data_IF_572127387470
#
_entry.id   IF_572127387470
#
_cell.length_a   1.000
_cell.length_b   1.000
_cell.length_c   1.000
_cell.angle_alpha   90.00
_cell.angle_beta   90.00
_cell.angle_gamma   90.00
#
_symmetry.space_group_name_H-M   'P 1'
#
loop_
_entity.id
_entity.type
_entity.pdbx_description
1 polymer ?
#
# COMPACT_ATOMS: atom_id res chain seq x y z
N UNK A 1 3.28 -3.28 -1.26
CA UNK A 1 4.02 -2.13 -0.66
C UNK A 1 4.89 -1.49 -2.42
N UNK A 2 5.68 -2.56 -3.40
CA UNK A 2 5.79 -2.12 -4.26
C UNK A 2 5.07 -1.77 -4.91
N UNK A 3 4.16 -1.98 -5.38
CA UNK A 3 2.39 -1.22 -6.07
C UNK A 3 2.11 0.02 -5.85
N UNK A 4 1.90 0.34 -4.17
CA UNK A 4 2.16 1.71 -3.78
C UNK A 4 3.42 2.70 -3.79
N UNK A 5 4.58 2.23 -3.99
CA UNK A 5 5.68 3.10 -3.73
C UNK A 5 5.47 3.49 -4.96
N UNK A 6 5.39 2.67 -6.08
CA UNK A 6 5.06 3.21 -7.55
C UNK A 6 3.84 4.10 -7.87
N UNK A 7 2.38 3.63 -7.12
CA UNK A 7 1.42 4.80 -7.37
C UNK A 7 1.58 6.03 -7.24
N UNK A 8 2.45 6.12 -5.73
CA UNK A 8 2.44 7.40 -4.78
C UNK A 8 3.56 7.86 -5.12
N UNK A 9 4.58 7.22 -6.00
CA UNK A 9 6.05 8.02 -6.23
C UNK A 9 6.30 8.52 -4.88
N UNK A 10 6.66 7.54 -3.60
CA UNK A 10 7.15 7.95 -2.56
C UNK A 10 8.29 7.02 -1.69
N UNK A 11 9.43 6.65 -2.90
CA UNK A 11 10.08 5.80 -2.76
C UNK A 11 10.62 5.25 -4.32
N UNK A 12 11.81 4.67 -3.91
CA UNK A 12 12.56 4.02 -5.06
C UNK A 12 12.90 2.45 -4.96
N UNK A 13 12.02 2.10 -6.10
CA UNK A 13 12.60 0.38 -5.90
C UNK A 13 13.92 0.09 -6.54
N UNK A 14 14.44 -0.57 -5.72
CA UNK A 14 16.28 -1.15 -5.87
C UNK A 14 15.49 -2.44 -6.88
N UNK A 15 15.94 -2.36 -8.57
CA UNK A 15 15.51 -3.57 -9.22
C UNK A 15 16.75 -4.72 -8.77
N UNK A 16 17.30 -4.52 -8.29
CA UNK A 16 18.58 -5.54 -8.44
C UNK A 16 19.83 -5.43 -7.47
N UNK A 17 21.04 -6.61 -7.20
CA UNK A 17 21.89 -5.83 -6.27
C UNK A 17 23.21 -5.56 -6.97
N UNK A 18 23.17 -5.66 -8.76
CA UNK A 18 24.44 -5.47 -9.55
C UNK A 18 24.69 -3.36 -8.71
N UNK A 19 26.37 -3.14 -8.91
CA UNK A 19 26.28 -2.01 -8.98
C UNK A 19 25.75 -0.70 -9.52
N UNK A 20 25.20 -1.05 -10.52
CA UNK A 20 24.87 -0.31 -11.98
C UNK A 20 23.27 -0.55 -11.38
N UNK A 21 22.56 -1.24 -11.08
CA UNK A 21 21.09 -1.18 -10.37
C UNK A 21 21.19 -0.37 -8.92
N UNK A 22 22.08 -0.71 -8.71
CA UNK A 22 22.63 0.39 -7.04
C UNK A 22 22.11 2.21 -6.98
N UNK A 23 23.30 2.03 -8.05
CA UNK A 23 24.01 3.64 -8.48
C UNK A 23 22.19 4.15 -9.15
N UNK A 24 21.99 3.32 -10.12
CA UNK A 24 20.72 4.03 -10.64
C UNK A 24 18.96 4.29 -10.01
N UNK A 25 18.96 3.44 -8.93
CA UNK A 25 18.15 3.71 -7.85
C UNK A 25 18.87 4.71 -6.70
N UNK A 26 20.20 5.26 -6.18
CA UNK A 26 20.56 6.24 -5.75
C UNK A 26 20.36 7.22 -6.72
N UNK A 27 21.04 7.32 -8.05
CA UNK A 27 20.34 8.75 -8.50
C UNK A 27 18.96 8.94 -8.39
N UNK A 28 17.77 8.05 -8.68
CA UNK A 28 16.83 8.32 -8.31
C UNK A 28 16.27 8.85 -7.54
N UNK A 29 16.99 8.27 -5.95
CA UNK A 29 16.53 9.02 -4.48
C UNK A 29 17.09 10.39 -4.10
N UNK A 30 18.04 10.57 -5.23
CA UNK A 30 18.72 11.75 -4.88
C UNK A 30 17.40 12.72 -5.65
N UNK A 31 16.94 12.42 -6.64
CA UNK A 31 15.72 13.01 -8.01
C UNK A 31 15.25 13.59 -6.91
N UNK A 32 14.12 12.16 -6.43
CA UNK A 32 13.46 12.21 -5.30
C UNK A 32 12.72 12.97 -4.44
N UNK A 33 14.50 13.22 -3.70
CA UNK A 33 14.56 14.12 -2.26
C UNK A 33 14.43 15.47 -2.70
N UNK A 34 14.75 15.78 -3.72
CA UNK A 34 15.02 17.45 -4.40
C UNK A 34 13.11 17.97 -4.57
N UNK A 35 12.31 16.81 -4.49
CA UNK A 35 10.59 17.25 -4.62
C UNK A 35 10.00 17.63 -3.36
N UNK A 36 10.23 19.03 -3.18
CA UNK A 36 9.14 19.35 -2.40
C UNK A 36 7.98 19.36 -1.70
N UNK A 37 7.13 17.90 -2.49
CA UNK A 37 5.60 17.57 -2.44
C UNK A 37 5.91 16.67 -1.48
N UNK A 38 7.19 15.94 -1.84
CA UNK A 38 7.50 14.41 -1.36
C UNK A 38 7.00 14.25 0.15
N UNK A 39 7.03 15.06 1.70
CA UNK A 39 6.62 15.07 2.21
C UNK A 39 5.07 14.75 3.22
N UNK A 40 4.25 15.81 1.69
CA UNK A 40 2.73 15.99 1.98
C UNK A 40 2.17 14.23 1.25
N UNK A 41 3.13 13.59 0.28
CA UNK A 41 2.20 12.57 -0.32
C UNK A 41 2.79 11.88 0.11
N UNK A 42 3.77 11.50 0.92
CA UNK A 42 3.89 10.19 1.51
C UNK A 42 3.34 9.94 2.61
N UNK A 43 2.82 11.44 3.46
CA UNK A 43 1.55 11.65 4.63
C UNK A 43 0.26 10.96 4.17
N UNK A 44 -0.07 11.98 2.32
CA UNK A 44 -1.23 11.37 2.33
C UNK A 44 -1.71 9.72 1.42
N UNK A 45 -0.38 9.40 1.34
CA UNK A 45 -0.27 7.97 0.89
C UNK A 45 -0.42 6.88 2.40
N UNK A 46 0.17 7.21 3.15
CA UNK A 46 0.12 6.83 4.57
C UNK A 46 -1.69 6.58 5.02
N UNK A 47 -1.86 8.14 4.88
CA UNK A 47 -3.12 8.15 5.49
C UNK A 47 -4.44 7.45 5.00
N UNK A 48 -4.11 7.41 3.25
CA UNK A 48 -5.10 6.81 2.58
C UNK A 48 -5.06 5.14 2.65
N UNK A 49 -3.82 4.41 2.77
CA UNK A 49 -4.13 3.18 3.42
C UNK A 49 -3.44 2.82 4.45
N UNK A 50 -3.07 2.88 5.10
CA UNK A 50 -2.77 2.30 6.36
C UNK A 50 -3.21 3.23 7.78
N UNK A 51 -4.57 3.75 6.96
CA UNK A 51 -5.13 4.60 8.73
C UNK A 51 -5.84 3.57 9.50
N UNK A 52 -5.89 3.94 10.30
CA UNK A 52 -6.72 3.04 10.92
C UNK A 52 -8.44 2.51 10.88
N UNK A 53 -9.04 4.13 10.28
CA UNK A 53 -10.31 4.60 9.93
C UNK A 53 -10.55 3.43 8.49
N UNK A 54 -9.56 4.11 7.56
CA UNK A 54 -10.07 3.12 6.48
C UNK A 54 -9.54 1.50 6.58
N UNK A 55 -8.83 1.22 7.37
CA UNK A 55 -8.34 -0.41 7.84
C UNK A 55 -9.63 -1.10 8.49
N UNK A 56 -10.14 -0.57 9.41
CA UNK A 56 -11.22 -0.98 10.31
C UNK A 56 -12.84 -0.75 9.44
N UNK A 57 -12.93 -0.03 8.88
CA UNK A 57 -13.79 -0.05 7.54
C UNK A 57 -13.83 -1.23 6.47
N UNK A 58 -12.81 -1.13 6.12
CA UNK A 58 -12.34 -2.53 5.10
C UNK A 58 -13.12 -3.28 5.83
N UNK A 59 -12.63 -3.93 6.66
CA UNK A 59 -12.91 -4.97 7.46
C UNK A 59 -14.09 -5.49 8.07
N UNK A 60 -14.39 -4.41 8.63
CA UNK A 60 -16.23 -4.30 8.46
C UNK A 60 -17.17 -4.71 7.43
N UNK A 61 -16.60 -4.27 6.16
CA UNK A 61 -17.15 -4.74 4.78
C UNK A 61 -16.70 -6.02 4.55
N UNK A 62 -15.83 -6.54 4.96
CA UNK A 62 -15.57 -7.62 4.32
C UNK A 62 -15.90 -9.05 5.50
N UNK A 63 -16.53 -8.62 6.91
CA UNK A 63 -16.69 -9.45 7.68
C UNK A 63 -18.44 -9.56 7.47
N UNK A 64 -18.98 -8.62 7.12
CA UNK A 64 -20.51 -8.23 6.88
C UNK A 64 -20.81 -9.06 5.49
N UNK A 65 -19.89 -8.94 4.65
CA UNK A 65 -20.13 -10.33 3.46
C UNK A 65 -19.80 -11.47 3.07
N UNK A 66 -18.86 -11.76 4.30
CA UNK A 66 -18.57 -13.22 4.84
C UNK A 66 -20.01 -13.87 5.23
N UNK A 67 -20.65 -12.89 6.51
CA UNK A 67 -21.10 -13.44 7.31
C UNK A 67 -22.55 -13.69 6.56
N UNK A 68 -22.85 -12.85 5.71
CA UNK A 68 -24.09 -12.82 4.67
C UNK A 68 -24.13 -14.02 4.03
N UNK A 69 -22.82 -14.65 3.06
CA UNK A 69 -22.68 -15.04 2.80
C UNK A 69 -23.20 -16.89 3.58
N UNK A 70 -22.72 -16.98 4.68
CA UNK A 70 -22.27 -17.90 5.60
C UNK A 70 -23.93 -17.97 6.37
N UNK A 71 -24.79 -16.79 6.50
CA UNK A 71 -26.43 -17.49 6.59
C UNK A 71 -26.95 -17.55 5.44
N UNK A 72 -26.68 -16.97 4.23
CA UNK A 72 -27.49 -17.82 3.20
C UNK A 72 -27.10 -19.46 2.60
N UNK A 73 -26.10 -19.63 3.51
CA UNK A 73 -25.74 -20.89 2.90
C UNK A 73 -26.53 -21.79 4.34
N UNK A 74 -27.10 -23.09 4.04
CA UNK A 74 -27.90 -23.04 5.06
C UNK A 74 -27.05 -24.58 5.86
N UNK A 75 -26.95 -23.92 7.41
CA UNK A 75 -25.59 -25.26 8.26
C UNK A 75 -26.09 -26.26 8.17
N UNK A 76 -25.91 -27.44 7.36
CA UNK A 76 -26.34 -28.59 7.67
C UNK A 76 -26.20 -29.28 9.20
N UNK A 77 -26.40 -29.88 9.47
CA UNK A 77 -26.09 -30.31 11.12
C UNK A 77 -25.46 -31.47 10.85
N UNK A 78 -24.39 -32.02 11.80
CA UNK A 78 -23.75 -33.29 11.60
C UNK A 78 -24.56 -34.14 12.15
#
# INVERSE_FOLDING_TARGET
MAAIIREWRVGVLVEGPEPAQISAALDALDELNQDPELPARCRRAAEAIFSLDAGTEAYRALFSEVLAESRAAPISPA
#
